data_IF_852986997838
#
_entry.id   IF_852986997838
#
_cell.length_a   1.000
_cell.length_b   1.000
_cell.length_c   1.000
_cell.angle_alpha   90.00
_cell.angle_beta   90.00
_cell.angle_gamma   90.00
#
_symmetry.space_group_name_H-M   'P 1'
#
loop_
_entity.id
_entity.type
_entity.pdbx_description
1 polymer ?
#
# COMPACT_ATOMS: atom_id res chain seq x y z
N UNK A 1 3.47 29.56 35.57
CA UNK A 1 4.71 28.25 35.49
C UNK A 1 3.03 27.66 35.20
N UNK A 2 3.76 27.14 34.18
CA UNK A 2 2.04 26.36 33.05
C UNK A 2 2.44 25.00 33.69
N UNK A 3 2.05 24.32 34.53
CA UNK A 3 1.75 22.85 34.59
C UNK A 3 1.82 22.18 33.39
N UNK A 4 2.73 21.54 33.01
CA UNK A 4 2.89 20.33 31.68
C UNK A 4 1.99 18.85 32.50
N UNK A 5 0.71 19.20 31.46
CA UNK A 5 -0.26 17.73 32.07
C UNK A 5 0.36 16.39 30.87
N UNK A 6 1.12 15.80 31.73
CA UNK A 6 1.58 14.13 30.86
C UNK A 6 0.29 13.90 30.47
N UNK A 7 0.45 13.35 29.26
CA UNK A 7 -1.09 12.30 28.81
C UNK A 7 -0.87 11.26 29.85
N UNK A 8 -2.58 10.76 29.81
CA UNK A 8 -2.58 9.30 30.53
C UNK A 8 -1.88 8.11 30.54
N UNK A 9 -0.95 7.29 30.49
CA UNK A 9 -0.02 6.43 30.48
C UNK A 9 -0.66 4.94 29.57
N UNK A 10 -0.69 4.69 28.40
CA UNK A 10 -1.12 3.81 27.60
C UNK A 10 -0.85 2.49 28.21
N UNK A 11 -1.71 1.16 28.35
CA UNK A 11 -1.19 0.04 28.65
C UNK A 11 -0.69 -0.65 27.99
N UNK A 12 -0.08 0.01 26.66
CA UNK A 12 1.43 -0.42 26.59
C UNK A 12 2.59 0.56 26.99
N UNK A 13 2.89 1.56 27.03
CA UNK A 13 3.80 2.58 27.90
C UNK A 13 3.70 1.87 29.52
N UNK A 14 2.40 0.89 29.91
CA UNK A 14 2.85 0.57 31.40
C UNK A 14 3.33 -0.16 30.97
N UNK A 15 3.44 -1.22 30.42
CA UNK A 15 4.26 -2.91 29.97
C UNK A 15 5.68 -2.30 29.55
N UNK A 16 5.85 -1.56 28.51
CA UNK A 16 7.49 -0.98 28.61
C UNK A 16 8.13 -0.69 29.50
N UNK A 17 6.90 0.32 30.71
CA UNK A 17 8.05 1.08 32.03
C UNK A 17 7.87 -0.74 32.99
N UNK A 18 7.42 -1.32 32.80
CA UNK A 18 7.50 -2.60 33.68
C UNK A 18 8.64 -3.58 33.04
N UNK A 19 8.53 -3.44 31.32
CA UNK A 19 10.11 -3.99 30.75
C UNK A 19 11.56 -3.35 30.93
N UNK A 20 11.06 -1.46 31.07
CA UNK A 20 12.74 -1.30 31.31
C UNK A 20 12.96 -1.27 32.46
N UNK A 21 11.89 -1.23 33.42
CA UNK A 21 11.97 -1.64 35.10
C UNK A 21 13.08 -2.86 35.38
N UNK A 22 12.44 -4.00 35.04
CA UNK A 22 12.80 -5.16 35.38
C UNK A 22 13.75 -5.45 34.57
N UNK A 23 14.61 -5.34 33.30
CA UNK A 23 15.38 -5.57 32.45
C UNK A 23 16.08 -4.75 31.75
N UNK A 24 17.85 -4.86 32.23
CA UNK A 24 18.87 -3.90 31.77
C UNK A 24 18.56 -3.78 29.92
N UNK A 25 17.99 -3.21 29.77
CA UNK A 25 17.91 -3.02 28.01
C UNK A 25 18.88 -1.86 28.08
N UNK A 26 20.23 -2.43 26.81
CA UNK A 26 21.28 -1.25 26.30
C UNK A 26 21.05 -1.08 24.80
N UNK A 27 20.78 -1.92 24.23
CA UNK A 27 21.07 -2.21 22.64
C UNK A 27 19.38 -2.64 22.48
N UNK A 28 19.32 -2.64 20.76
CA UNK A 28 18.73 -2.91 20.04
C UNK A 28 18.55 -4.73 19.99
N UNK A 29 19.28 -5.64 20.49
CA UNK A 29 19.90 -6.90 20.66
C UNK A 29 19.32 -7.47 21.81
N UNK A 30 19.62 -6.42 23.15
CA UNK A 30 18.76 -6.54 24.02
C UNK A 30 17.28 -6.45 24.34
N UNK A 31 16.53 -5.88 23.76
CA UNK A 31 15.46 -5.34 23.46
C UNK A 31 14.65 -7.16 22.87
N UNK A 32 15.46 -7.39 21.76
CA UNK A 32 15.00 -8.60 21.40
C UNK A 32 15.11 -9.81 21.83
N UNK A 33 16.37 -9.59 23.05
CA UNK A 33 16.64 -10.93 23.61
C UNK A 33 15.23 -11.09 24.83
N UNK A 34 14.98 -9.86 25.54
CA UNK A 34 13.96 -9.45 26.23
C UNK A 34 12.59 -9.77 25.92
N UNK A 35 12.24 -9.79 24.54
CA UNK A 35 10.71 -10.49 24.07
C UNK A 35 11.15 -11.54 23.88
N UNK A 36 12.19 -12.35 23.73
CA UNK A 36 12.05 -13.59 23.91
C UNK A 36 11.68 -14.35 25.18
N UNK A 37 12.68 -14.08 25.96
CA UNK A 37 12.30 -13.91 27.36
C UNK A 37 10.81 -13.78 27.73
N UNK A 38 9.94 -13.06 27.33
CA UNK A 38 8.86 -13.15 27.53
C UNK A 38 7.56 -13.96 27.11
N UNK A 39 8.06 -14.14 25.70
CA UNK A 39 7.20 -15.00 24.65
C UNK A 39 7.15 -16.58 24.95
N UNK A 40 8.44 -16.94 26.01
CA UNK A 40 7.81 -18.50 26.42
C UNK A 40 7.06 -18.37 28.18
N UNK A 41 7.08 -17.47 28.61
CA UNK A 41 6.19 -18.01 29.63
C UNK A 41 4.80 -17.39 29.44
N UNK A 42 4.86 -16.94 28.51
CA UNK A 42 3.03 -16.58 27.54
C UNK A 42 2.44 -17.92 27.52
N UNK A 43 3.45 -18.27 26.52
CA UNK A 43 3.00 -19.75 26.35
C UNK A 43 3.10 -20.49 27.23
N UNK A 44 3.80 -20.38 28.36
CA UNK A 44 3.73 -21.49 29.32
C UNK A 44 2.81 -21.15 30.28
N UNK A 45 1.93 -19.79 30.30
CA UNK A 45 1.08 -19.35 31.06
C UNK A 45 -0.21 -20.28 30.29
N UNK A 46 -0.46 -19.82 28.69
CA UNK A 46 -1.78 -20.52 28.19
C UNK A 46 -1.89 -21.73 28.33
N UNK A 47 -0.81 -22.18 28.06
CA UNK A 47 -1.09 -23.85 28.55
C UNK A 47 -1.04 -24.42 30.05
N UNK A 48 -0.92 -23.44 30.74
CA UNK A 48 -1.19 -23.82 32.15
C UNK A 48 -2.84 -23.01 32.36
N UNK A 49 -3.48 -22.42 32.05
CA UNK A 49 -5.14 -22.26 31.57
C UNK A 49 -5.46 -23.29 30.95
N UNK A 50 -5.08 -24.11 29.88
CA UNK A 50 -5.72 -25.08 29.12
C UNK A 50 -6.19 -25.81 30.07
N UNK A 51 -4.70 -26.53 30.99
CA UNK A 51 -4.64 -27.29 31.67
C UNK A 51 -5.72 -27.59 33.03
N UNK A 52 -5.71 -26.77 33.08
CA UNK A 52 -6.83 -25.67 34.71
C UNK A 52 -8.61 -25.97 33.85
N UNK A 53 -8.47 -25.98 32.63
CA UNK A 53 -9.94 -26.32 32.29
C UNK A 53 -9.55 -27.46 31.94
N UNK A 54 -8.70 -28.59 31.22
CA UNK A 54 -9.10 -29.69 30.73
C UNK A 54 -8.74 -30.49 32.57
N UNK A 55 -8.66 -30.01 33.31
CA UNK A 55 -8.45 -31.23 34.73
C UNK A 55 -9.99 -30.25 35.05
N UNK A 56 -10.36 -29.29 35.29
CA UNK A 56 -11.55 -28.83 35.65
C UNK A 56 -11.68 -27.70 37.28
N UNK A 57 -10.10 -27.71 37.67
CA UNK A 57 -9.62 -27.55 38.90
C UNK A 57 -8.47 -26.39 38.70
N UNK A 58 -8.12 -25.49 39.77
CA UNK A 58 -6.83 -24.70 39.60
C UNK A 58 -5.51 -26.19 40.28
N UNK A 59 -4.10 -25.42 39.78
CA UNK A 59 -3.02 -26.10 40.88
C UNK A 59 -3.24 -25.62 42.19
N UNK A 60 -3.11 -27.09 43.18
CA UNK A 60 -3.05 -27.35 44.46
C UNK A 60 -4.82 -26.98 44.85
N UNK A 61 -5.47 -26.76 44.57
CA UNK A 61 -7.00 -26.75 44.66
C UNK A 61 -7.43 -28.73 44.56
N UNK A 62 -8.54 -28.48 45.68
CA UNK A 62 -8.72 -29.93 46.07
C UNK A 62 -10.01 -30.39 45.08
N UNK A 63 -9.91 -31.85 44.50
CA UNK A 63 -10.89 -32.18 43.46
C UNK A 63 -11.73 -32.91 44.18
N UNK A 64 -12.59 -33.23 44.42
CA UNK A 64 -14.03 -33.88 44.94
C UNK A 64 -13.99 -35.36 44.33
N UNK A 65 -13.33 -34.94 42.98
CA UNK A 65 -14.67 -36.30 41.10
C UNK A 65 -12.98 -36.37 40.50
N UNK A 66 -11.89 -35.98 40.91
CA UNK A 66 -11.00 -36.35 39.96
C UNK A 66 -9.87 -37.23 39.56
N UNK A 67 -10.28 -38.82 38.90
CA UNK A 67 -9.46 -39.34 38.56
C UNK A 67 -8.10 -38.83 37.63
N UNK A 68 -7.91 -38.19 37.57
CA UNK A 68 -6.71 -37.32 36.58
C UNK A 68 -6.20 -36.13 36.97
N UNK A 69 -4.78 -36.41 37.50
CA UNK A 69 -3.93 -35.06 38.21
C UNK A 69 -2.65 -34.75 36.96
N UNK A 70 -2.19 -33.30 37.81
CA UNK A 70 -1.22 -33.21 37.18
C UNK A 70 0.02 -33.51 37.18
N UNK A 71 0.74 -34.17 36.19
CA UNK A 71 2.27 -34.80 36.42
C UNK A 71 3.45 -34.16 35.71
N UNK A 72 3.70 -33.08 36.08
CA UNK A 72 4.88 -32.28 36.31
C UNK A 72 4.67 -31.35 34.36
N UNK A 73 6.32 -31.56 34.05
CA UNK A 73 6.10 -30.61 33.19
C UNK A 73 6.82 -31.48 31.96
N UNK A 74 6.89 -31.27 30.89
CA UNK A 74 7.84 -31.29 29.47
C UNK A 74 8.72 -30.27 28.66
N UNK A 75 9.50 -30.53 28.26
CA UNK A 75 10.29 -29.42 27.67
C UNK A 75 10.07 -29.56 26.25
N UNK A 76 9.77 -27.95 25.73
CA UNK A 76 9.77 -28.05 24.45
C UNK A 76 10.82 -26.49 24.12
N UNK A 77 11.04 -26.90 22.79
CA UNK A 77 11.34 -25.69 21.53
C UNK A 77 11.20 -25.45 20.98
N UNK A 78 10.61 -24.14 21.06
CA UNK A 78 9.26 -23.19 19.60
C UNK A 78 10.13 -22.46 18.99
N UNK A 79 9.98 -22.54 17.49
CA UNK A 79 10.36 -21.90 16.60
C UNK A 79 9.54 -20.94 16.54
N UNK A 80 9.89 -19.80 17.09
CA UNK A 80 9.21 -18.53 17.32
C UNK A 80 9.63 -17.63 15.40
N UNK A 81 9.15 -16.32 14.95
CA UNK A 81 9.78 -15.28 14.11
C UNK A 81 11.38 -14.49 14.71
N UNK A 82 11.10 -14.79 16.05
CA UNK A 82 12.12 -14.04 17.38
C UNK A 82 13.45 -15.21 17.08
N UNK A 83 13.30 -16.19 16.90
CA UNK A 83 14.56 -17.46 17.15
C UNK A 83 13.65 -18.56 17.88
N UNK A 84 14.45 -19.30 18.68
CA UNK A 84 14.07 -20.83 19.08
C UNK A 84 13.95 -19.83 20.97
N UNK A 85 12.81 -20.46 20.90
CA UNK A 85 12.14 -20.40 22.90
C UNK A 85 12.01 -21.45 23.31
N UNK A 86 12.34 -21.75 24.51
CA UNK A 86 12.12 -23.08 25.12
C UNK A 86 10.85 -22.69 25.85
N UNK A 87 9.96 -23.58 26.08
CA UNK A 87 8.59 -23.74 27.23
C UNK A 87 8.46 -24.85 28.08
N UNK A 88 7.77 -25.07 28.84
CA UNK A 88 7.47 -26.08 29.60
C UNK A 88 6.37 -26.02 29.62
N UNK A 89 5.89 -27.35 28.97
CA UNK A 89 4.01 -27.77 28.56
C UNK A 89 3.87 -28.49 29.88
N UNK A 90 2.71 -28.05 30.49
CA UNK A 90 2.24 -28.99 31.50
C UNK A 90 1.77 -30.34 30.61
N UNK A 91 1.92 -31.52 31.80
CA UNK A 91 1.01 -32.68 31.51
C UNK A 91 0.29 -33.25 32.56
N UNK A 92 -0.62 -34.00 32.32
CA UNK A 92 -1.19 -34.66 33.09
C UNK A 92 -1.08 -36.08 33.16
N UNK A 93 -1.71 -36.48 34.04
CA UNK A 93 -1.33 -38.16 34.51
C UNK A 93 -1.55 -39.39 33.99
N UNK A 94 -2.64 -39.01 33.44
CA UNK A 94 -3.16 -40.07 32.13
C UNK A 94 -2.67 -39.68 30.92
N UNK A 95 -2.33 -39.10 30.33
CA UNK A 95 -1.79 -38.26 28.96
C UNK A 95 -2.77 -37.88 28.03
N UNK A 96 -4.11 -37.19 28.92
CA UNK A 96 -5.45 -37.48 28.23
C UNK A 96 -5.28 -35.88 27.55
N UNK A 97 -4.37 -34.97 28.11
CA UNK A 97 -4.37 -33.61 27.92
C UNK A 97 -4.08 -33.30 26.38
N UNK A 98 -4.46 -32.73 25.32
CA UNK A 98 -4.22 -32.43 24.35
C UNK A 98 -4.00 -30.54 24.03
N UNK A 99 -3.20 -30.14 24.02
CA UNK A 99 -2.72 -28.91 23.79
C UNK A 99 -3.45 -28.33 22.76
N UNK A 100 -4.10 -27.28 22.39
CA UNK A 100 -5.21 -26.21 21.32
C UNK A 100 -3.54 -25.72 20.85
N UNK A 101 -3.55 -24.78 21.37
CA UNK A 101 -2.72 -23.56 21.02
C UNK A 101 -0.89 -23.74 20.70
N UNK A 102 -0.44 -25.01 20.75
CA UNK A 102 0.50 -25.43 20.77
C UNK A 102 -0.07 -27.06 20.47
N UNK A 103 0.05 -28.12 19.26
CA UNK A 103 -0.51 -29.69 19.34
C UNK A 103 1.06 -30.07 20.10
N UNK A 104 0.34 -31.26 20.19
CA UNK A 104 2.02 -32.26 20.19
C UNK A 104 2.78 -32.71 19.33
N UNK A 105 4.06 -32.47 19.23
CA UNK A 105 4.72 -31.81 18.51
C UNK A 105 4.99 -31.12 17.64
N UNK A 106 3.85 -29.96 17.35
CA UNK A 106 4.23 -28.82 16.44
C UNK A 106 5.48 -28.05 16.89
N UNK A 107 6.65 -27.47 16.70
CA UNK A 107 7.48 -26.79 17.22
C UNK A 107 7.61 -25.51 16.40
N UNK A 108 6.76 -25.50 15.41
CA UNK A 108 6.93 -23.87 14.26
C UNK A 108 5.75 -23.40 14.49
N UNK A 109 6.04 -22.19 14.95
CA UNK A 109 4.61 -21.14 15.29
C UNK A 109 5.13 -20.13 14.75
N UNK A 110 5.81 -19.92 14.25
CA UNK A 110 6.60 -18.41 13.31
C UNK A 110 5.42 -18.05 12.56
N UNK A 111 4.64 -19.02 11.32
CA UNK A 111 3.66 -18.72 10.60
C UNK A 111 2.88 -17.48 10.71
N UNK A 112 2.03 -17.49 11.88
CA UNK A 112 0.96 -17.07 12.76
C UNK A 112 0.46 -15.33 11.93
N UNK A 113 1.74 -14.41 12.54
CA UNK A 113 2.08 -13.14 11.79
C UNK A 113 1.93 -12.35 10.62
N UNK A 114 2.81 -13.52 9.82
CA UNK A 114 2.50 -13.24 8.18
C UNK A 114 1.25 -14.05 7.84
N UNK A 115 0.68 -15.03 8.48
CA UNK A 115 -1.19 -14.79 7.82
C UNK A 115 -2.29 -13.54 8.04
N UNK A 116 -1.21 -13.86 9.90
CA UNK A 116 -2.38 -12.11 9.94
C UNK A 116 -2.06 -10.86 9.15
N UNK A 117 -0.83 -10.75 8.56
CA UNK A 117 -0.23 -9.75 8.06
C UNK A 117 -1.17 -9.91 6.47
N UNK A 118 -1.01 -11.13 5.93
CA UNK A 118 -1.59 -11.60 4.91
C UNK A 118 -3.12 -11.48 4.51
N UNK A 119 -3.79 -11.70 5.75
CA UNK A 119 -5.39 -11.39 5.73
C UNK A 119 -5.57 -9.77 5.66
N UNK A 120 -5.05 -8.80 6.74
CA UNK A 120 -5.12 -7.74 6.94
C UNK A 120 -4.59 -7.00 5.48
N UNK A 121 -3.73 -7.18 4.79
CA UNK A 121 -3.02 -7.00 3.30
C UNK A 121 -4.75 -7.78 2.59
N UNK A 122 -5.35 -8.22 2.73
CA UNK A 122 -6.65 -8.41 1.55
C UNK A 122 -7.74 -8.10 2.11
N UNK A 123 -7.52 -7.39 3.24
CA UNK A 123 -8.70 -6.25 3.50
C UNK A 123 -9.79 -6.93 5.03
N UNK A 124 -9.22 -7.95 5.23
CA UNK A 124 -9.74 -8.55 6.87
C UNK A 124 -10.14 -7.41 8.00
N UNK A 125 -10.95 -7.36 8.67
CA UNK A 125 -11.20 -6.34 9.76
C UNK A 125 -10.36 -6.99 10.75
N UNK A 126 -9.55 -6.42 11.60
CA UNK A 126 -9.20 -6.82 12.90
C UNK A 126 -9.97 -8.30 13.82
N UNK A 127 -11.44 -7.91 13.94
CA UNK A 127 -12.20 -8.62 14.28
C UNK A 127 -12.66 -10.20 13.04
N UNK A 128 -12.59 -9.46 12.24
CA UNK A 128 -12.99 -10.88 10.85
C UNK A 128 -11.61 -11.98 11.17
N UNK A 129 -10.54 -11.11 11.29
CA UNK A 129 -9.15 -12.20 11.18
C UNK A 129 -9.03 -12.63 12.58
N UNK A 130 -9.52 -12.09 13.69
CA UNK A 130 -9.53 -12.83 14.92
C UNK A 130 -10.48 -13.78 14.94
N UNK A 131 -11.73 -14.15 14.34
CA UNK A 131 -12.62 -15.04 14.23
C UNK A 131 -11.79 -16.25 13.46
N UNK A 132 -11.28 -15.83 12.00
CA UNK A 132 -10.86 -16.68 11.52
C UNK A 132 -9.73 -17.54 11.41
N UNK A 133 -9.15 -16.76 12.82
CA UNK A 133 -7.59 -17.28 13.52
C UNK A 133 -8.93 -18.12 14.20
N UNK A 134 -9.45 -17.92 14.83
CA UNK A 134 -10.23 -18.71 16.07
C UNK A 134 -10.93 -19.82 15.55
N UNK A 135 -11.70 -19.81 14.09
CA UNK A 135 -12.38 -20.95 13.31
C UNK A 135 -10.98 -21.88 12.66
N UNK A 136 -9.79 -21.27 12.39
CA UNK A 136 -9.14 -22.57 11.54
C UNK A 136 -8.27 -23.17 12.44
N UNK A 137 -7.79 -22.40 13.71
CA UNK A 137 -6.36 -23.02 14.19
C UNK A 137 -7.32 -22.99 15.77
N UNK A 138 -8.58 -22.96 16.06
CA UNK A 138 -9.25 -23.72 17.66
C UNK A 138 -8.71 -22.53 18.49
N UNK A 139 -7.73 -21.84 18.48
CA UNK A 139 -7.44 -20.63 19.70
C UNK A 139 -8.38 -19.03 19.10
N UNK A 140 -8.51 -18.11 20.48
CA UNK A 140 -8.46 -16.99 20.23
C UNK A 140 -7.36 -16.04 20.53
N UNK A 141 -7.65 -15.34 19.59
CA UNK A 141 -7.01 -13.99 19.48
C UNK A 141 -7.49 -12.82 19.54
N UNK A 142 -7.45 -11.73 20.53
CA UNK A 142 -7.78 -10.20 20.58
C UNK A 142 -7.75 -9.43 19.77
N UNK A 143 -8.22 -8.94 19.23
CA UNK A 143 -8.66 -7.92 17.85
C UNK A 143 -6.97 -6.48 18.39
N UNK A 144 -6.74 -6.60 19.31
CA UNK A 144 -5.74 -6.00 20.12
C UNK A 144 -4.34 -6.55 20.01
N UNK A 145 -4.22 -7.87 20.23
CA UNK A 145 -2.60 -8.81 19.23
C UNK A 145 -3.26 -8.52 17.99
N UNK A 146 -3.61 -8.62 17.13
CA UNK A 146 -3.63 -8.35 16.13
C UNK A 146 -3.53 -7.28 15.05
N UNK A 147 -3.94 -6.15 15.84
CA UNK A 147 -3.99 -4.65 16.30
C UNK A 147 -2.03 -4.56 16.15
N UNK A 148 -1.17 -5.15 17.70
CA UNK A 148 0.07 -5.01 17.69
C UNK A 148 0.74 -5.55 16.29
N UNK A 149 -0.05 -6.93 16.19
CA UNK A 149 0.76 -7.43 14.81
C UNK A 149 1.18 -6.43 13.58
N UNK A 150 -0.29 -6.06 13.17
CA UNK A 150 -0.20 -5.56 12.12
C UNK A 150 0.67 -3.92 12.58
N UNK A 151 0.43 -3.46 13.73
CA UNK A 151 1.19 -2.04 13.62
C UNK A 151 2.45 -2.31 13.64
N UNK A 152 3.45 -3.51 13.84
CA UNK A 152 4.59 -3.66 13.53
C UNK A 152 5.29 -3.60 11.69
N UNK A 153 4.13 -3.24 11.26
CA UNK A 153 4.24 -2.81 9.74
C UNK A 153 4.91 -1.74 9.18
N UNK A 154 4.59 -0.80 10.44
CA UNK A 154 4.66 0.67 10.30
C UNK A 154 5.92 0.53 9.98
N UNK A 155 7.09 0.40 10.88
CA UNK A 155 8.63 0.90 10.67
C UNK A 155 8.99 0.65 9.03
N UNK A 156 8.56 -0.24 8.66
CA UNK A 156 8.49 -1.39 6.90
C UNK A 156 7.86 -0.18 6.20
N UNK A 157 6.78 0.38 6.59
CA UNK A 157 6.13 1.41 5.91
C UNK A 157 6.85 3.01 5.41
N UNK A 158 7.33 3.44 6.75
CA UNK A 158 8.30 4.41 7.01
C UNK A 158 9.46 4.39 6.50
N UNK A 159 10.43 3.00 6.08
CA UNK A 159 11.42 2.56 5.72
C UNK A 159 11.35 2.82 4.46
N UNK A 160 10.09 2.18 3.51
CA UNK A 160 9.43 2.22 2.02
C UNK A 160 9.49 3.73 1.55
N UNK A 161 8.51 4.83 2.46
CA UNK A 161 8.33 6.07 2.61
C UNK A 161 9.68 6.88 1.71
N UNK A 162 10.63 6.17 2.50
CA UNK A 162 11.76 7.02 3.15
C UNK A 162 12.96 6.27 2.18
N UNK A 163 12.38 5.02 1.20
CA UNK A 163 13.61 4.27 0.56
C UNK A 163 14.40 5.39 -0.35
N UNK A 164 15.66 5.26 -0.98
CA UNK A 164 16.38 5.87 -1.66
C UNK A 164 15.65 5.24 -3.67
N UNK A 165 15.18 5.88 -4.61
CA UNK A 165 14.50 6.07 -5.45
C UNK A 165 15.19 6.03 -6.87
N UNK A 166 15.32 5.35 -8.18
CA UNK A 166 16.47 5.64 -8.86
C UNK A 166 16.38 7.09 -9.67
N UNK A 167 17.14 7.15 -10.36
CA UNK A 167 17.63 8.90 -10.78
C UNK A 167 16.90 9.16 -11.25
N UNK A 168 16.00 8.33 -12.20
CA UNK A 168 15.16 8.53 -14.05
C UNK A 168 14.51 7.39 -14.05
N UNK A 169 13.03 8.27 -14.42
CA UNK A 169 12.31 7.53 -14.74
C UNK A 169 11.16 7.86 -16.13
N UNK A 170 11.45 7.38 -17.50
CA UNK A 170 10.73 7.72 -18.40
C UNK A 170 9.32 8.16 -18.59
N UNK A 171 8.65 7.24 -17.75
CA UNK A 171 7.26 7.74 -17.60
C UNK A 171 6.56 7.64 -15.45
N UNK A 172 5.87 8.57 -15.59
CA UNK A 172 4.92 8.58 -14.12
C UNK A 172 3.77 8.73 -14.33
N UNK A 173 2.85 8.63 -13.25
CA UNK A 173 1.92 8.48 -13.33
C UNK A 173 1.29 8.91 -11.95
N UNK A 174 0.01 10.07 -12.17
CA UNK A 174 -0.28 10.39 -10.95
C UNK A 174 -1.94 10.00 -10.93
N UNK A 175 -2.32 9.43 -9.92
CA UNK A 175 -3.72 9.45 -9.64
C UNK A 175 -4.45 9.42 -8.02
N UNK A 176 -5.68 9.93 -7.94
CA UNK A 176 -6.17 9.93 -6.83
C UNK A 176 -7.14 8.63 -6.22
N UNK A 177 -6.71 8.08 -4.96
CA UNK A 177 -8.47 7.60 -4.35
C UNK A 177 -8.67 8.50 -3.01
N UNK A 178 -10.48 8.65 -3.19
CA UNK A 178 -10.64 8.76 -2.38
C UNK A 178 -10.91 7.87 -1.14
N UNK A 179 -10.88 8.15 0.51
CA UNK A 179 -11.05 7.04 1.37
C UNK A 179 -11.37 7.57 2.62
N UNK A 180 -12.54 6.26 2.90
CA UNK A 180 -13.38 7.25 4.35
C UNK A 180 -12.46 7.43 5.25
N UNK A 181 -12.52 8.59 6.12
CA UNK A 181 -11.20 8.70 7.47
C UNK A 181 -12.13 9.23 8.56
N UNK A 182 -12.19 8.62 9.31
CA UNK A 182 -12.39 9.07 10.91
C UNK A 182 -11.57 9.98 11.82
N UNK A 183 -12.22 11.34 11.51
CA UNK A 183 -11.45 12.32 12.27
C UNK A 183 -11.96 12.63 13.57
N UNK A 184 -11.99 13.44 14.48
CA UNK A 184 -12.76 14.52 15.86
C UNK A 184 -13.87 14.67 15.22
N UNK A 185 -14.14 15.05 14.27
CA UNK A 185 -15.05 15.99 13.70
C UNK A 185 -16.22 15.17 12.70
N UNK A 186 -15.82 13.40 12.65
CA UNK A 186 -16.71 12.59 12.02
C UNK A 186 -16.45 11.90 11.18
N UNK A 187 -16.32 11.28 9.97
CA UNK A 187 -16.53 10.70 8.82
C UNK A 187 -16.24 11.95 7.11
N UNK A 188 -14.53 11.98 7.22
CA UNK A 188 -14.61 12.82 6.02
C UNK A 188 -13.79 11.57 4.70
N UNK A 189 -13.89 12.40 3.55
CA UNK A 189 -13.55 11.89 2.38
C UNK A 189 -12.18 12.59 1.68
N UNK A 190 -10.81 11.92 2.31
CA UNK A 190 -9.96 12.17 2.00
C UNK A 190 -9.20 11.62 0.59
N UNK A 191 -8.54 12.36 0.18
CA UNK A 191 -7.66 12.19 -1.32
C UNK A 191 -6.33 11.71 -1.12
N UNK A 192 -6.28 10.24 -1.03
CA UNK A 192 -4.68 9.55 -1.27
C UNK A 192 -4.31 9.54 -2.46
N UNK A 193 -2.70 10.43 -2.37
CA UNK A 193 -2.43 10.67 -4.10
C UNK A 193 -1.40 9.08 -4.32
N UNK A 194 -1.41 8.50 -5.18
CA UNK A 194 -0.12 7.30 -5.65
C UNK A 194 0.72 7.80 -6.99
N UNK A 195 1.74 7.86 -6.66
CA UNK A 195 2.24 7.82 -8.21
C UNK A 195 3.19 6.47 -8.15
N UNK A 196 3.11 6.49 -9.98
CA UNK A 196 3.26 5.10 -10.01
C UNK A 196 4.40 5.60 -11.76
N UNK A 197 5.13 4.60 -11.52
CA UNK A 197 6.24 5.19 -12.70
C UNK A 197 6.75 3.77 -13.19
N UNK A 198 7.66 4.06 -15.06
CA UNK A 198 8.45 3.02 -14.87
C UNK A 198 9.72 3.18 -15.31
N UNK A 199 10.48 2.61 -14.85
CA UNK A 199 11.88 2.37 -14.77
C UNK A 199 12.63 2.62 -16.10
N UNK A 200 13.74 2.66 -16.55
CA UNK A 200 14.25 2.43 -17.85
C UNK A 200 14.53 1.38 -18.62
N UNK A 201 13.97 0.41 -17.85
CA UNK A 201 13.82 -0.96 -17.82
C UNK A 201 12.72 -1.32 -18.39
N UNK A 202 11.48 -0.45 -17.96
CA UNK A 202 9.84 -1.03 -18.20
C UNK A 202 9.58 -1.79 -17.32
N UNK A 203 10.26 -2.05 -15.66
CA UNK A 203 9.83 -2.67 -14.64
C UNK A 203 8.58 -1.37 -13.86
N UNK A 204 7.65 -1.91 -13.40
CA UNK A 204 6.91 -0.83 -12.73
C UNK A 204 6.92 -0.51 -10.95
N UNK A 205 7.65 0.64 -10.82
CA UNK A 205 7.38 1.36 -9.66
C UNK A 205 6.64 2.00 -8.78
N UNK A 206 6.43 1.58 -7.47
CA UNK A 206 5.48 2.58 -6.72
C UNK A 206 6.32 3.83 -6.28
N UNK A 207 6.30 5.00 -6.22
CA UNK A 207 7.09 5.91 -5.79
C UNK A 207 6.59 6.43 -4.76
N UNK A 208 5.55 7.37 -3.93
CA UNK A 208 4.55 6.79 -3.09
C UNK A 208 3.49 6.95 -3.24
N UNK A 209 2.69 7.45 -1.73
CA UNK A 209 1.76 7.54 -1.14
C UNK A 209 1.80 9.08 -0.43
N UNK A 210 1.16 10.02 -0.78
CA UNK A 210 0.82 10.79 -0.03
C UNK A 210 -0.81 11.39 0.65
N UNK A 211 -0.97 11.65 1.66
CA UNK A 211 -2.61 12.17 2.15
C UNK A 211 -2.75 13.87 2.34
N UNK A 212 -3.45 14.19 1.08
CA UNK A 212 -2.92 15.90 1.35
C UNK A 212 -4.75 16.11 1.81
N UNK A 213 -5.07 17.20 2.44
CA UNK A 213 -6.33 18.07 2.64
C UNK A 213 -6.64 18.84 1.27
N UNK A 214 -5.71 19.22 0.59
CA UNK A 214 -5.43 20.45 -0.08
C UNK A 214 -4.76 19.94 -1.46
N UNK A 215 -5.70 20.90 -2.62
CA UNK A 215 -5.03 20.23 -3.79
C UNK A 215 -4.22 21.88 -4.09
N UNK A 216 -3.16 21.80 -3.79
CA UNK A 216 -2.79 23.14 -3.87
C UNK A 216 -1.41 22.91 -4.15
N UNK A 217 -0.99 24.14 -5.27
CA UNK A 217 0.64 24.27 -6.25
C UNK A 217 1.87 23.75 -5.35
N UNK A 218 1.79 24.41 -3.82
CA UNK A 218 2.52 24.12 -2.72
C UNK A 218 2.86 22.67 -2.38
N UNK A 219 1.45 21.86 -2.18
CA UNK A 219 1.52 20.52 -1.78
C UNK A 219 2.22 19.85 -3.02
N UNK A 220 2.25 19.79 -4.12
CA UNK A 220 2.58 19.55 -5.41
C UNK A 220 4.19 19.47 -5.53
N UNK A 221 4.28 20.67 -5.38
CA UNK A 221 6.10 21.24 -5.09
C UNK A 221 6.61 20.37 -4.04
N UNK A 222 5.64 20.28 -2.73
CA UNK A 222 6.79 19.24 -1.54
C UNK A 222 6.69 17.80 -2.02
N UNK A 223 5.78 17.50 -2.54
CA UNK A 223 5.83 15.94 -3.03
C UNK A 223 7.01 15.67 -3.83
N UNK A 224 7.09 16.63 -4.88
CA UNK A 224 8.00 16.74 -5.91
C UNK A 224 9.74 16.95 -5.38
N UNK A 225 9.60 17.47 -4.41
CA UNK A 225 10.76 17.78 -3.72
C UNK A 225 11.28 16.39 -2.73
N UNK A 226 10.41 16.26 -2.20
CA UNK A 226 10.63 14.41 -1.54
C UNK A 226 10.92 13.52 -2.33
N UNK A 227 10.27 13.11 -3.67
CA UNK A 227 10.80 12.89 -4.86
C UNK A 227 12.48 12.42 -4.81
N UNK A 228 12.58 14.33 -4.91
CA UNK A 228 14.38 14.57 -5.63
C UNK A 228 14.65 14.21 -4.67
N UNK A 229 14.72 14.83 -3.15
CA UNK A 229 15.25 14.18 -2.03
C UNK A 229 15.77 12.61 -1.90
N UNK A 230 15.01 11.60 -2.09
CA UNK A 230 14.83 10.63 -2.29
C UNK A 230 15.76 9.85 -3.70
N UNK A 231 16.08 10.83 -5.09
CA UNK A 231 17.08 10.51 -5.68
C UNK A 231 16.82 10.87 -6.96
N UNK A 232 15.45 11.22 -7.29
CA UNK A 232 14.74 11.26 -8.72
C UNK A 232 15.67 12.83 -8.85
N UNK A 233 16.43 12.17 -9.81
CA UNK A 233 17.20 13.84 -10.84
C UNK A 233 16.25 14.45 -11.71
N UNK A 234 15.91 13.79 -12.12
CA UNK A 234 14.58 13.98 -13.78
C UNK A 234 13.02 12.67 -13.91
N UNK A 235 12.55 13.39 -14.07
CA UNK A 235 11.32 12.82 -15.10
C UNK A 235 11.24 13.22 -16.74
N UNK A 236 11.19 11.84 -17.09
CA UNK A 236 10.58 11.80 -18.80
C UNK A 236 9.11 12.90 -19.12
N UNK A 237 8.26 11.41 -18.51
CA UNK A 237 6.59 11.93 -19.00
C UNK A 237 6.06 11.93 -18.05
N UNK A 238 5.39 13.24 -17.30
CA UNK A 238 4.27 13.09 -16.02
C UNK A 238 3.04 12.73 -16.85
N UNK A 239 2.21 12.01 -16.66
CA UNK A 239 0.43 11.59 -16.97
C UNK A 239 -0.21 11.80 -15.97
N UNK A 240 -0.95 12.69 -15.66
CA UNK A 240 -1.97 13.78 -14.50
C UNK A 240 -2.83 13.59 -14.66
N UNK A 241 -3.76 13.79 -14.01
CA UNK A 241 -5.32 14.21 -14.02
C UNK A 241 -4.85 15.93 -13.69
N UNK A 242 -5.76 16.79 -14.74
CA UNK A 242 -6.23 18.14 -14.86
C UNK A 242 -5.99 19.16 -13.43
N UNK A 243 -5.46 18.34 -12.54
CA UNK A 243 -5.37 18.97 -11.26
C UNK A 243 -4.89 20.46 -10.84
N UNK A 244 -5.33 21.50 -10.48
CA UNK A 244 -4.63 22.67 -9.77
C UNK A 244 -3.34 22.48 -9.04
N UNK A 245 -2.56 23.36 -9.64
CA UNK A 245 -0.87 23.75 -9.01
C UNK A 245 -0.14 22.55 -9.58
N UNK A 246 -0.58 21.11 -9.84
CA UNK A 246 -0.11 20.05 -10.35
C UNK A 246 1.29 20.13 -11.59
N UNK A 247 0.44 20.43 -12.51
CA UNK A 247 1.66 21.49 -13.39
C UNK A 247 2.77 22.00 -13.49
N UNK A 248 1.95 23.60 -13.00
CA UNK A 248 3.62 24.58 -12.16
C UNK A 248 4.09 23.88 -11.29
N UNK A 249 3.69 22.62 -10.32
CA UNK A 249 4.34 22.40 -9.13
C UNK A 249 5.44 21.09 -9.58
N UNK A 250 4.91 20.71 -10.94
CA UNK A 250 5.70 19.63 -11.57
C UNK A 250 7.00 20.18 -12.29
N UNK A 251 6.93 21.23 -12.88
CA UNK A 251 7.58 21.94 -13.91
C UNK A 251 8.23 22.97 -12.82
N UNK A 252 8.18 23.09 -11.60
CA UNK A 252 8.94 23.68 -10.72
C UNK A 252 10.66 23.17 -10.49
N UNK A 253 9.91 21.63 -9.91
CA UNK A 253 11.12 21.18 -9.77
C UNK A 253 11.87 20.16 -10.60
N UNK A 254 10.83 19.95 -11.51
CA UNK A 254 11.51 19.05 -12.93
C UNK A 254 11.05 19.91 -14.26
N UNK A 255 11.57 20.41 -14.60
CA UNK A 255 11.50 21.53 -15.85
C UNK A 255 11.45 21.05 -16.70
N UNK A 256 12.62 19.92 -17.21
CA UNK A 256 12.14 19.40 -18.42
C UNK A 256 11.07 18.45 -18.68
N UNK A 257 10.36 18.09 -17.62
CA UNK A 257 9.55 16.80 -17.52
C UNK A 257 8.34 17.04 -18.82
N UNK A 258 7.85 16.45 -20.00
CA UNK A 258 6.77 16.47 -20.31
C UNK A 258 5.68 16.20 -19.72
N UNK A 259 4.70 17.36 -19.53
CA UNK A 259 3.33 16.68 -18.97
C UNK A 259 2.64 16.93 -19.86
N UNK A 260 1.55 15.89 -19.32
CA UNK A 260 0.12 15.15 -20.13
C UNK A 260 -0.77 14.99 -19.29
N UNK A 261 -1.76 15.34 -19.71
CA UNK A 261 -2.90 15.34 -19.36
C UNK A 261 -3.78 14.23 -19.71
N UNK A 262 -4.17 13.16 -18.50
CA UNK A 262 -4.41 11.87 -18.52
C UNK A 262 -5.85 11.63 -19.39
N UNK A 263 -5.39 11.48 -20.69
CA UNK A 263 -7.18 10.60 -21.56
C UNK A 263 -7.60 10.18 -21.24
N UNK A 264 -7.95 9.09 -20.23
CA UNK A 264 -9.02 8.21 -19.43
C UNK A 264 -9.73 9.43 -18.15
N UNK A 265 -9.33 10.75 -17.80
CA UNK A 265 -9.61 11.49 -16.93
C UNK A 265 -10.20 12.71 -17.72
N UNK A 266 -9.68 12.59 -18.94
CA UNK A 266 -10.49 14.15 -20.27
C UNK A 266 -11.82 12.78 -20.78
N UNK A 267 -11.49 11.79 -21.09
CA UNK A 267 -12.93 11.09 -21.28
C UNK A 267 -13.69 10.77 -20.09
N UNK A 268 -13.65 10.69 -18.81
CA UNK A 268 -14.69 11.00 -17.92
C UNK A 268 -15.28 12.13 -17.75
N UNK A 269 -14.57 13.49 -17.67
CA UNK A 269 -14.72 14.73 -17.48
C UNK A 269 -15.78 15.11 -18.57
N UNK A 270 -15.26 14.81 -19.72
CA UNK A 270 -16.19 15.12 -20.95
C UNK A 270 -17.98 14.55 -21.14
N UNK A 271 -17.66 12.96 -20.42
CA UNK A 271 -18.89 12.31 -20.99
C UNK A 271 -20.08 12.75 -19.81
N UNK A 272 -19.38 13.32 -18.64
CA UNK A 272 -20.49 14.12 -17.61
C UNK A 272 -21.71 14.92 -18.39
N UNK A 273 -21.41 15.42 -19.65
CA UNK A 273 -22.32 16.08 -19.82
C UNK A 273 -23.20 15.65 -21.61
N UNK A 274 -22.90 14.26 -21.45
CA UNK A 274 -23.37 13.28 -22.68
C UNK A 274 -24.37 12.27 -22.05
N UNK A 275 -25.70 12.41 -22.46
CA UNK A 275 -26.51 11.29 -22.35
C UNK A 275 -25.90 10.01 -22.72
N UNK A 276 -26.57 8.97 -21.47
CA UNK A 276 -25.78 7.71 -21.60
C UNK A 276 -25.96 6.72 -22.52
N UNK A 277 -26.98 6.97 -23.63
CA UNK A 277 -27.51 6.52 -24.65
C UNK A 277 -26.26 6.65 -25.98
N UNK A 278 -25.60 8.03 -25.67
CA UNK A 278 -24.62 8.28 -26.36
C UNK A 278 -23.32 8.23 -26.29
N UNK A 279 -22.94 7.71 -25.15
CA UNK A 279 -21.73 7.46 -24.39
C UNK A 279 -20.48 6.45 -25.69
N UNK A 280 -21.21 5.75 -26.14
CA UNK A 280 -20.61 5.00 -27.34
C UNK A 280 -20.10 5.56 -28.25
N UNK A 281 -20.95 6.01 -28.70
CA UNK A 281 -20.52 7.28 -29.87
C UNK A 281 -19.54 8.30 -29.76
N UNK A 282 -19.64 8.53 -28.59
CA UNK A 282 -19.14 9.93 -28.12
C UNK A 282 -17.52 9.34 -27.86
N UNK A 283 -17.37 8.37 -27.32
CA UNK A 283 -15.86 7.68 -26.83
C UNK A 283 -15.49 7.04 -28.27
N UNK A 284 -16.11 6.65 -29.20
CA UNK A 284 -15.72 5.87 -30.52
C UNK A 284 -14.79 7.24 -31.65
N UNK A 285 -15.47 7.92 -31.18
CA UNK A 285 -15.05 9.26 -31.99
C UNK A 285 -13.86 9.65 -30.98
N UNK A 286 -14.08 10.06 -29.88
CA UNK A 286 -12.73 10.39 -29.56
C UNK A 286 -11.51 9.65 -29.20
N UNK A 287 -11.90 8.31 -29.53
CA UNK A 287 -10.74 7.49 -30.23
C UNK A 287 -9.76 7.51 -31.10
N UNK A 288 -10.84 8.46 -32.61
CA UNK A 288 -10.52 9.00 -33.56
C UNK A 288 -9.32 9.93 -33.48
N UNK A 289 -9.54 11.04 -32.43
CA UNK A 289 -8.69 12.03 -32.17
C UNK A 289 -7.04 11.15 -31.61
N UNK A 290 -7.00 10.97 -30.44
CA UNK A 290 -5.93 10.30 -29.69
C UNK A 290 -5.46 9.30 -30.96
N UNK A 291 -6.09 8.39 -31.29
CA UNK A 291 -5.50 7.08 -32.02
C UNK A 291 -5.12 7.56 -33.02
N UNK A 292 -5.17 8.67 -34.23
CA UNK A 292 -5.03 9.42 -34.85
C UNK A 292 -3.23 8.88 -35.32
N UNK A 293 -2.90 8.73 -36.29
CA UNK A 293 -1.72 8.57 -36.93
C UNK A 293 -0.71 9.83 -37.03
N UNK A 294 -1.24 11.22 -37.18
CA UNK A 294 -0.42 12.12 -37.14
C UNK A 294 -1.23 13.38 -36.87
N UNK A 295 -0.45 14.37 -36.20
CA UNK A 295 -1.31 15.30 -35.38
C UNK A 295 -2.21 16.13 -36.47
N UNK A 296 -2.06 16.07 -37.93
CA UNK A 296 -2.68 16.90 -38.77
C UNK A 296 -3.84 16.19 -39.07
N UNK A 297 -4.13 15.21 -39.15
CA UNK A 297 -5.25 14.22 -39.07
C UNK A 297 -5.73 13.91 -37.77
N UNK A 298 -5.13 14.08 -36.30
CA UNK A 298 -6.26 14.22 -35.19
C UNK A 298 -6.75 15.73 -34.98
N UNK A 299 -5.98 16.76 -35.83
CA UNK A 299 -6.76 18.35 -36.00
C UNK A 299 -7.78 17.69 -36.19
N UNK A 300 -7.92 17.23 -37.60
CA UNK A 300 -9.15 17.12 -38.25
C UNK A 300 -10.38 15.99 -37.64
N UNK A 301 -9.88 15.14 -36.99
CA UNK A 301 -11.10 14.49 -36.29
C UNK A 301 -11.23 15.41 -34.82
N UNK A 302 -10.69 16.43 -34.86
CA UNK A 302 -11.16 17.24 -33.70
C UNK A 302 -12.38 17.92 -33.89
N UNK A 303 -11.76 18.72 -34.87
CA UNK A 303 -12.58 19.81 -36.03
C UNK A 303 -14.17 18.86 -36.09
N UNK A 304 -14.26 17.72 -36.94
CA UNK A 304 -15.39 16.99 -36.82
C UNK A 304 -15.97 16.68 -35.44
N UNK A 305 -15.01 16.46 -34.35
CA UNK A 305 -15.62 16.27 -33.04
C UNK A 305 -16.29 17.61 -32.46
N UNK A 306 -15.83 19.01 -32.97
CA UNK A 306 -16.87 19.71 -32.29
C UNK A 306 -17.96 20.06 -33.09
N UNK A 307 -17.83 19.69 -34.31
CA UNK A 307 -19.24 19.84 -35.38
C UNK A 307 -20.32 18.66 -34.55
N UNK A 308 -19.91 17.78 -34.78
CA UNK A 308 -20.76 16.97 -34.22
C UNK A 308 -21.66 16.63 -32.57
N UNK A 309 -20.50 16.97 -31.97
CA UNK A 309 -20.87 17.23 -30.42
C UNK A 309 -21.39 19.18 -29.93
N UNK A 310 -21.25 19.87 -31.13
CA UNK A 310 -21.91 21.30 -30.46
C UNK A 310 -22.89 21.17 -29.57
N UNK A 311 -23.76 20.57 -29.89
CA UNK A 311 -25.11 20.88 -28.84
C UNK A 311 -24.49 20.28 -27.16
N UNK A 312 -23.20 20.04 -27.34
CA UNK A 312 -22.89 19.93 -25.77
C UNK A 312 -22.00 20.57 -25.53
N UNK A 313 -21.53 21.96 -25.45
CA UNK A 313 -20.82 22.57 -25.67
C UNK A 313 -19.18 22.68 -23.70
N UNK A 314 -20.53 22.19 -22.37
CA UNK A 314 -19.13 21.43 -21.67
C UNK A 314 -18.58 20.34 -22.09
N UNK A 315 -19.27 19.40 -23.12
CA UNK A 315 -18.10 18.30 -22.85
C UNK A 315 -17.29 18.39 -24.31
N UNK A 316 -17.33 20.02 -25.48
CA UNK A 316 -16.31 20.11 -25.78
C UNK A 316 -15.34 20.59 -25.92
N UNK A 317 -15.99 22.17 -24.62
CA UNK A 317 -14.94 22.96 -23.56
C UNK A 317 -13.66 21.81 -23.02
N UNK A 318 -14.34 20.84 -22.41
CA UNK A 318 -12.80 19.96 -21.94
C UNK A 318 -11.67 19.92 -22.47
N UNK A 319 -12.26 19.19 -23.85
CA UNK A 319 -11.42 19.10 -24.88
C UNK A 319 -10.46 20.23 -25.62
N UNK A 320 -11.26 21.13 -26.06
CA UNK A 320 -10.70 22.79 -26.24
C UNK A 320 -9.31 23.02 -25.92
N UNK A 321 -9.79 23.04 -24.27
CA UNK A 321 -8.91 23.54 -23.19
C UNK A 321 -8.06 23.05 -23.05
N UNK A 322 -7.76 21.67 -23.25
CA UNK A 322 -6.81 20.65 -23.38
C UNK A 322 -6.32 19.89 -24.12
N UNK A 323 -6.62 20.68 -25.44
CA UNK A 323 -6.14 20.04 -26.83
C UNK A 323 -4.59 20.07 -27.45
N UNK A 324 -3.99 21.02 -26.44
CA UNK A 324 -2.20 21.21 -26.29
C UNK A 324 -2.12 19.81 -25.90
N UNK A 325 -2.08 19.23 -25.09
CA UNK A 325 -1.57 18.06 -24.06
C UNK A 325 -1.84 17.13 -25.17
N UNK A 326 -2.70 16.84 -25.79
CA UNK A 326 -3.73 15.82 -26.94
C UNK A 326 -2.69 15.89 -27.91
N UNK A 327 -2.48 17.16 -28.64
CA UNK A 327 -1.92 17.03 -29.77
C UNK A 327 0.09 16.83 -29.53
N UNK A 328 0.68 17.04 -27.94
CA UNK A 328 1.99 16.49 -27.73
C UNK A 328 1.95 14.77 -27.69
N UNK A 329 0.93 13.96 -27.66
CA UNK A 329 1.38 12.66 -27.89
C UNK A 329 1.77 12.41 -29.19
N UNK A 330 1.61 13.20 -30.21
CA UNK A 330 2.15 13.28 -31.54
C UNK A 330 4.01 13.73 -31.64
N UNK A 331 4.09 14.41 -30.35
CA UNK A 331 5.46 14.49 -30.58
C UNK A 331 6.30 12.83 -30.49
N UNK A 332 5.83 11.98 -29.84
CA UNK A 332 5.91 10.80 -30.11
C UNK A 332 5.57 9.33 -30.76
N UNK A 333 6.75 8.24 -30.75
CA UNK A 333 6.23 7.55 -31.79
C UNK A 333 4.77 6.12 -30.55
N UNK A 334 3.82 5.70 -32.27
CA UNK A 334 3.04 4.83 -31.60
C UNK A 334 3.02 4.21 -30.41
N UNK A 335 4.36 3.31 -30.01
CA UNK A 335 4.54 2.45 -29.21
C UNK A 335 4.52 3.27 -27.81
N UNK A 336 5.15 4.66 -27.57
CA UNK A 336 5.03 5.36 -26.38
C UNK A 336 3.91 5.79 -26.44
N UNK A 337 3.32 6.73 -27.26
CA UNK A 337 1.92 7.23 -27.17
C UNK A 337 0.81 6.45 -26.52
N UNK A 338 1.11 4.74 -26.74
CA UNK A 338 0.09 4.15 -25.83
C UNK A 338 0.21 4.31 -24.56
N UNK A 339 1.61 3.93 -23.91
CA UNK A 339 1.67 3.98 -22.47
C UNK A 339 1.41 5.41 -21.98
N UNK A 340 1.49 6.49 -22.97
CA UNK A 340 1.14 8.01 -22.25
C UNK A 340 -0.18 8.05 -22.53
N UNK A 341 -1.26 7.22 -22.99
CA UNK A 341 -2.53 7.49 -22.86
C UNK A 341 -3.23 6.21 -22.13
N UNK A 342 -2.77 5.27 -22.01
CA UNK A 342 -3.04 3.96 -21.12
C UNK A 342 -3.39 4.21 -19.75
N UNK A 343 -3.85 3.92 -19.14
CA UNK A 343 -3.91 4.38 -17.48
C UNK A 343 -3.93 3.02 -17.24
N UNK A 344 -4.06 1.91 -17.77
CA UNK A 344 -4.26 0.62 -17.13
C UNK A 344 -3.41 -0.48 -16.07
N UNK A 345 -2.14 0.32 -15.69
CA UNK A 345 -1.38 0.80 -14.87
C UNK A 345 -1.58 1.29 -13.71
N UNK A 346 -1.37 2.61 -13.89
CA UNK A 346 -2.57 2.91 -12.24
C UNK A 346 -4.07 2.55 -11.75
N UNK A 347 -4.46 3.02 -13.16
CA UNK A 347 -5.91 2.30 -12.80
C UNK A 347 -6.08 0.67 -11.90
N UNK A 348 -4.70 -0.55 -12.53
CA UNK A 348 -4.87 -1.56 -11.67
C UNK A 348 -4.06 -1.48 -9.83
N UNK A 349 -3.56 -0.82 -10.05
CA UNK A 349 -3.08 0.11 -8.70
C UNK A 349 -4.16 0.18 -7.93
N UNK A 350 -4.92 1.20 -8.12
CA UNK A 350 -6.01 1.77 -7.83
C UNK A 350 -7.10 0.67 -7.67
N UNK A 351 -7.37 -0.11 -8.91
CA UNK A 351 -7.74 -1.47 -8.61
C UNK A 351 -7.89 -2.55 -7.35
N UNK A 352 -6.55 -2.36 -7.00
CA UNK A 352 -6.01 -3.38 -5.75
C UNK A 352 -6.35 -2.34 -4.65
N UNK A 353 -6.58 -1.05 -4.29
CA UNK A 353 -6.61 -0.72 -3.01
C UNK A 353 -8.13 -0.48 -2.70
N UNK A 354 -8.55 -0.19 -4.29
CA UNK A 354 -10.41 -0.16 -4.09
C UNK A 354 -10.88 -1.58 -3.12
N UNK A 355 -10.06 -2.76 -3.42
CA UNK A 355 -10.07 -4.11 -2.38
C UNK A 355 -10.45 -4.01 -0.99
N UNK A 356 -9.65 -3.14 -0.30
CA UNK A 356 -9.42 -2.77 0.82
C UNK A 356 -10.35 -1.52 1.36
N UNK A 357 -10.75 -0.62 0.67
CA UNK A 357 -11.28 0.58 0.99
C UNK A 357 -12.71 0.42 1.11
N UNK A 358 -12.97 -0.66 0.83
CA UNK A 358 -14.91 -0.68 0.75
C UNK A 358 -15.06 -1.07 2.04
N UNK A 359 -14.57 -1.15 3.26
CA UNK A 359 -14.94 -1.85 4.58
C UNK A 359 -14.87 -0.73 5.73
N UNK A 360 -16.02 0.15 5.52
CA UNK A 360 -16.17 1.58 6.77
C UNK A 360 -15.28 2.53 6.69
N UNK A 361 -14.76 3.15 7.51
CA UNK A 361 -13.81 4.07 7.73
C UNK A 361 -13.08 3.92 8.05
N UNK A 362 -11.69 4.40 7.57
CA UNK A 362 -10.28 4.01 9.26
C UNK A 362 -10.02 5.05 9.60
N UNK A 363 -9.62 4.01 10.70
CA UNK A 363 -9.38 5.33 12.01
C UNK A 363 -8.86 6.20 12.13
N UNK A 364 -7.57 6.12 11.26
CA UNK A 364 -6.50 7.44 11.06
C UNK A 364 -5.48 7.08 10.20
N UNK A 365 -4.55 7.80 9.65
CA UNK A 365 -3.84 7.71 8.29
C UNK A 365 -3.06 6.38 8.24
N UNK A 366 -2.10 6.37 9.53
CA UNK A 366 -1.78 5.07 9.63
C UNK A 366 -1.94 3.92 8.94
N UNK A 367 -3.04 3.72 9.72
CA UNK A 367 -3.92 2.57 8.77
C UNK A 367 -4.26 2.51 7.18
N UNK A 368 -4.58 3.55 6.70
CA UNK A 368 -4.35 3.70 5.61
C UNK A 368 -2.83 3.46 4.88
N UNK A 369 -2.24 3.78 5.69
CA UNK A 369 -0.65 3.85 4.49
C UNK A 369 0.04 2.40 5.01
N UNK A 370 -0.49 1.58 6.20
CA UNK A 370 -0.36 0.05 6.56
C UNK A 370 -1.22 -0.61 5.12
N UNK A 371 -2.03 -0.40 5.02
CA UNK A 371 -2.90 -1.41 4.04
C UNK A 371 -2.53 -1.06 2.43
N UNK A 372 -2.51 0.26 2.01
CA UNK A 372 -1.81 0.35 1.42
C UNK A 372 -0.29 -0.43 0.86
N UNK A 373 0.41 -0.16 1.67
CA UNK A 373 1.69 -0.59 1.41
C UNK A 373 1.54 -2.06 1.02
N UNK A 374 1.16 -2.65 2.37
CA UNK A 374 0.43 -4.42 1.80
C UNK A 374 0.55 -4.83 0.46
N UNK A 375 -0.57 -3.63 0.38
CA UNK A 375 -1.36 -4.03 -1.31
C UNK A 375 -0.32 -3.72 -2.00
N UNK A 376 0.42 -2.86 -1.92
CA UNK A 376 1.88 -2.66 -2.99
C UNK A 376 2.63 -3.70 -2.70
N UNK A 377 2.97 -4.17 -1.79
CA UNK A 377 4.13 -5.41 -1.37
C UNK A 377 3.88 -6.66 -2.71
N UNK A 378 1.84 -7.20 -2.43
CA UNK A 378 1.67 -7.83 -3.20
C UNK A 378 1.49 -7.72 -4.95
N UNK A 379 2.01 -6.46 -5.22
CA UNK A 379 1.87 -5.63 -6.96
C UNK A 379 3.74 -6.13 -6.57
N UNK A 380 4.23 -6.11 -6.23
CA UNK A 380 5.66 -6.00 -6.11
C UNK A 380 5.85 -7.44 -6.62
N UNK A 381 4.92 -8.26 -5.83
CA UNK A 381 5.35 -9.93 -5.96
C UNK A 381 4.64 -10.03 -7.35
N UNK A 382 3.53 -9.72 -7.93
CA UNK A 382 2.87 -9.71 -9.27
C UNK A 382 3.82 -9.24 -10.41
N UNK A 383 4.44 -8.21 -10.22
CA UNK A 383 5.20 -7.69 -10.93
C UNK A 383 6.72 -7.96 -10.94
N UNK A 384 7.14 -8.63 -10.32
CA UNK A 384 8.41 -9.49 -10.68
C UNK A 384 8.93 -9.46 -11.58
N UNK A 385 10.21 -9.90 -12.18
CA UNK A 385 10.25 -10.38 -13.46
C UNK A 385 9.49 -9.83 -14.54
N UNK A 386 8.46 -9.09 -14.88
CA UNK A 386 7.90 -8.25 -16.07
C UNK A 386 8.12 -7.21 -16.49
N UNK A 387 7.98 -7.07 -17.18
CA UNK A 387 8.38 -5.72 -18.43
C UNK A 387 7.10 -5.16 -18.56
N UNK A 388 6.63 -3.74 -19.33
CA UNK A 388 5.91 -3.22 -19.98
C UNK A 388 5.78 -3.98 -21.30
N UNK A 389 4.68 -4.55 -21.64
CA UNK A 389 4.80 -5.71 -23.33
C UNK A 389 5.46 -4.84 -24.22
N UNK A 390 6.10 -4.97 -24.98
CA UNK A 390 6.42 -4.22 -26.00
C UNK A 390 7.71 -3.29 -25.68
N UNK A 391 8.38 -3.36 -24.27
CA UNK A 391 9.06 -2.73 -23.85
C UNK A 391 10.39 -1.93 -24.29
N UNK A 392 11.08 -3.24 -25.70
CA UNK A 392 12.01 -2.86 -26.52
C UNK A 392 11.73 -1.86 -27.53
N UNK A 393 10.50 -1.99 -27.94
CA UNK A 393 9.63 -1.00 -29.14
C UNK A 393 9.47 0.52 -28.46
N UNK A 394 9.31 0.54 -27.27
CA UNK A 394 9.05 1.63 -26.85
C UNK A 394 10.27 2.25 -26.30
N UNK A 395 11.47 1.64 -25.86
CA UNK A 395 12.75 2.30 -25.51
C UNK A 395 13.50 2.23 -27.30
N UNK A 396 13.17 1.60 -28.12
CA UNK A 396 13.86 2.30 -29.54
C UNK A 396 13.07 3.52 -29.89
N UNK A 397 11.70 3.90 -29.41
CA UNK A 397 11.54 4.87 -29.97
C UNK A 397 11.88 5.97 -28.76
N UNK A 398 11.78 5.82 -27.49
CA UNK A 398 12.05 6.90 -26.76
C UNK A 398 13.53 7.76 -27.17
N UNK A 399 14.24 6.57 -27.61
CA UNK A 399 15.61 6.95 -27.93
C UNK A 399 15.59 7.79 -29.23
N UNK A 400 14.72 7.87 -30.15
CA UNK A 400 14.81 8.70 -30.92
C UNK A 400 14.13 10.24 -30.96
N UNK A 401 13.72 10.20 -29.94
CA UNK A 401 13.65 11.77 -28.82
C UNK A 401 15.15 12.18 -28.52
N UNK A 402 15.71 13.45 -29.00
CA UNK A 402 17.02 13.45 -28.62
C UNK A 402 17.06 14.32 -27.22
N UNK A 403 15.95 14.51 -26.34
CA UNK A 403 16.31 14.76 -24.88
C UNK A 403 16.33 13.37 -24.01
N UNK A 404 15.28 13.11 -24.39
CA UNK A 404 15.12 11.26 -24.02
C UNK A 404 15.95 10.49 -24.09
N UNK A 405 16.66 10.24 -25.21
CA UNK A 405 18.09 9.97 -25.78
C UNK A 405 19.33 10.44 -24.67
N UNK A 406 19.68 11.55 -24.44
CA UNK A 406 20.54 12.41 -23.31
C UNK A 406 19.73 11.75 -22.13
N UNK A 407 18.91 11.98 -21.76
CA UNK A 407 18.43 11.46 -20.49
C UNK A 407 18.58 10.00 -20.07
N UNK A 408 18.23 9.31 -21.12
CA UNK A 408 18.32 7.66 -21.13
C UNK A 408 20.04 7.35 -21.26
N UNK A 409 20.88 8.06 -21.45
CA UNK A 409 22.31 7.76 -21.95
C UNK A 409 22.63 8.41 -20.50
N UNK A 410 22.56 9.67 -20.32
CA UNK A 410 22.99 9.89 -18.98
C UNK A 410 22.76 8.98 -17.29
N UNK A 411 21.44 8.79 -17.29
CA UNK A 411 20.79 7.64 -16.43
C UNK A 411 21.20 6.17 -16.68
N UNK A 412 21.17 5.62 -17.64
CA UNK A 412 21.20 4.32 -18.30
C UNK A 412 22.96 3.82 -17.74
N UNK A 413 23.08 4.36 -16.59
CA UNK A 413 24.34 3.61 -16.20
C UNK A 413 23.81 1.47 -15.81
N UNK A 414 24.27 1.09 -16.30
CA UNK A 414 24.07 -0.34 -16.24
C UNK A 414 24.74 -0.96 -14.26
N UNK A 415 23.85 -1.31 -14.13
CA UNK A 415 23.85 -1.95 -12.58
C UNK A 415 23.92 -3.39 -12.65
#
# INVERSE_FOLDING_TARGET
>A
MAKCKTPPTTPGEQIAQQILNNYDIKSAEDVQDVLKQIFGPIFESMLKGEMENHLGHKKHERSEDGDNVRNGYSSKTLKTSLGEVPIRVPRDRQSTFEPQIIKKHQRDVSSIEGKVLAMYARGMSQRDIAATIEDIYGFQMSHEQISTITGCVMEEVEAWRNRPLQSFYPFAFVDCIYVSLRTEYGVQQVAVYVMLAYDVNGCKDVLGLWINETESKHAWMQIFDELRARGVKDLGILSMDGVSGLEEGAKAVFPHATVQRCIVHLIRNSIRYIPRKQWSAFTKQLKLIYGAINVKQARQEFEKFKTDWQAYPGAVSVWENNFSHVEQLYNYGSAVRKIMYTTNAIESVNSSFRKVTKKGAFPNEDAVFKIFYLRIQELYKKWKGRHVANWAMVRNQLLMDDRMSQLMQQYDVAY
#
